data_IF_583592039212
#
_entry.id   IF_583592039212
#
_cell.length_a   1.000
_cell.length_b   1.000
_cell.length_c   1.000
_cell.angle_alpha   90.00
_cell.angle_beta   90.00
_cell.angle_gamma   90.00
#
_symmetry.space_group_name_H-M   'P 1'
#
loop_
_entity.id
_entity.type
_entity.pdbx_description
1 polymer ?
#
# COMPACT_ATOMS: atom_id res chain seq x y z
N UNK A 1 -16.21 -22.24 -17.87
CA UNK A 1 -17.41 -21.68 -18.52
C UNK A 1 -17.33 -20.99 -19.49
N UNK A 2 -16.78 -20.25 -19.53
CA UNK A 2 -17.09 -19.04 -20.80
C UNK A 2 -16.08 -19.86 -22.32
N UNK A 3 -14.78 -20.90 -21.85
CA UNK A 3 -14.01 -21.62 -22.45
C UNK A 3 -15.66 -22.56 -23.10
N UNK A 4 -15.98 -23.32 -22.63
CA UNK A 4 -17.45 -24.42 -22.72
C UNK A 4 -18.48 -23.32 -23.55
N UNK A 5 -18.68 -22.39 -23.56
CA UNK A 5 -20.25 -21.90 -24.38
C UNK A 5 -19.46 -21.59 -25.70
N UNK A 6 -18.76 -21.46 -26.28
CA UNK A 6 -18.27 -20.96 -27.64
C UNK A 6 -18.19 -22.62 -28.31
N UNK A 7 -18.08 -23.84 -28.02
CA UNK A 7 -18.56 -24.83 -28.94
C UNK A 7 -19.46 -25.91 -28.41
N UNK A 8 -20.30 -25.85 -27.81
CA UNK A 8 -21.57 -26.26 -27.50
C UNK A 8 -22.64 -26.20 -28.32
N UNK A 9 -23.22 -27.42 -28.69
CA UNK A 9 -24.42 -27.40 -29.45
C UNK A 9 -25.57 -26.88 -28.82
N UNK A 10 -25.53 -26.20 -27.37
CA UNK A 10 -26.32 -26.39 -26.25
C UNK A 10 -26.35 -25.25 -26.23
N UNK A 11 -27.73 -24.20 -26.05
CA UNK A 11 -27.22 -22.75 -25.17
C UNK A 11 -28.09 -22.74 -23.74
N UNK A 12 -26.73 -22.75 -22.82
CA UNK A 12 -27.33 -22.76 -21.33
C UNK A 12 -27.27 -21.27 -21.04
N UNK A 13 -28.91 -21.37 -20.22
CA UNK A 13 -29.05 -19.96 -19.35
C UNK A 13 -28.19 -20.47 -18.37
N UNK A 14 -27.20 -19.42 -17.90
CA UNK A 14 -26.36 -19.35 -16.62
C UNK A 14 -26.63 -17.82 -15.45
N UNK A 15 -27.38 -18.65 -14.90
CA UNK A 15 -27.43 -17.55 -13.71
C UNK A 15 -26.63 -17.41 -12.47
N UNK A 16 -26.08 -16.37 -12.60
CA UNK A 16 -24.80 -16.36 -11.70
C UNK A 16 -25.16 -15.08 -10.20
N UNK A 17 -25.03 -15.73 -9.13
CA UNK A 17 -25.56 -14.86 -8.10
C UNK A 17 -24.94 -15.07 -6.83
N UNK A 18 -24.07 -14.09 -6.32
CA UNK A 18 -23.17 -13.11 -5.32
C UNK A 18 -24.18 -13.04 -3.95
N UNK A 19 -23.66 -13.70 -2.62
CA UNK A 19 -24.30 -13.11 -1.64
C UNK A 19 -24.65 -11.27 -1.59
N UNK A 20 -22.89 -10.75 -1.90
CA UNK A 20 -23.39 -9.35 -2.58
C UNK A 20 -23.43 -9.11 -3.80
N UNK A 21 -24.13 -8.22 -3.94
CA UNK A 21 -23.86 -7.28 -5.82
C UNK A 21 -24.27 -6.19 -5.27
N UNK A 22 -23.04 -5.23 -5.79
CA UNK A 22 -22.98 -4.14 -6.01
C UNK A 22 -23.06 -3.39 -4.30
N UNK A 23 -22.43 -4.41 -3.69
CA UNK A 23 -22.53 -4.41 -2.45
C UNK A 23 -23.70 -3.87 -1.37
N UNK A 24 -25.02 -4.40 -2.03
CA UNK A 24 -26.33 -4.76 -1.25
C UNK A 24 -26.34 -6.59 -1.02
N UNK A 25 -26.75 -7.14 -0.15
CA UNK A 25 -26.69 -8.56 0.21
C UNK A 25 -27.80 -8.62 -1.04
N UNK A 26 -27.90 -9.95 -1.79
CA UNK A 26 -28.75 -11.02 -1.98
C UNK A 26 -30.84 -10.98 -1.58
N UNK A 27 -30.23 -11.47 0.08
CA UNK A 27 -30.94 -11.68 0.50
C UNK A 27 -30.97 -11.00 2.12
N UNK A 28 -31.56 -9.88 2.11
CA UNK A 28 -31.16 -8.90 3.11
C UNK A 28 -31.93 -9.54 4.07
N UNK A 29 -33.11 -9.68 4.00
CA UNK A 29 -33.64 -10.78 5.40
C UNK A 29 -33.31 -11.38 6.05
N UNK A 30 -32.74 -12.33 5.25
CA UNK A 30 -31.89 -13.45 5.71
C UNK A 30 -30.21 -13.16 6.31
N UNK A 31 -29.99 -12.44 5.42
CA UNK A 31 -28.01 -12.11 5.56
C UNK A 31 -27.96 -10.21 5.26
N UNK A 32 -28.23 -10.08 6.74
CA UNK A 32 -27.74 -8.46 6.63
C UNK A 32 -26.37 -8.25 6.33
N UNK A 33 -25.90 -7.30 5.63
CA UNK A 33 -24.68 -6.66 5.17
C UNK A 33 -23.82 -7.06 6.77
N UNK A 34 -24.27 -6.46 7.29
CA UNK A 34 -23.36 -6.65 8.90
C UNK A 34 -22.74 -8.58 9.27
N UNK A 35 -24.15 -9.54 8.92
CA UNK A 35 -23.60 -10.45 9.24
C UNK A 35 -22.64 -11.06 7.88
N UNK A 36 -23.23 -11.02 6.67
CA UNK A 36 -22.18 -11.27 5.83
C UNK A 36 -20.80 -10.94 6.32
N UNK A 37 -20.83 -9.80 6.85
CA UNK A 37 -19.23 -9.37 7.36
C UNK A 37 -18.47 -10.00 8.40
N UNK A 38 -19.17 -10.08 9.09
CA UNK A 38 -19.26 -11.05 10.59
C UNK A 38 -19.05 -12.49 10.07
N UNK A 39 -19.15 -13.10 9.10
CA UNK A 39 -18.97 -14.12 8.70
C UNK A 39 -17.56 -14.12 7.78
N UNK A 40 -17.75 -12.95 6.77
CA UNK A 40 -16.17 -13.02 5.92
C UNK A 40 -14.85 -12.67 7.14
N UNK A 41 -15.03 -12.20 8.06
CA UNK A 41 -14.24 -11.82 9.17
C UNK A 41 -13.81 -13.26 9.70
N UNK A 42 -14.81 -14.08 9.91
CA UNK A 42 -14.35 -15.50 10.52
C UNK A 42 -13.71 -16.47 9.97
N UNK A 43 -14.00 -16.34 8.60
CA UNK A 43 -12.88 -16.82 7.46
C UNK A 43 -11.23 -16.19 7.29
N UNK A 44 -11.89 -14.52 7.36
CA UNK A 44 -10.38 -13.81 7.08
C UNK A 44 -9.57 -14.25 8.86
N UNK A 45 -9.97 -14.41 9.75
CA UNK A 45 -9.47 -14.97 10.86
C UNK A 45 -8.65 -16.44 11.50
N UNK A 46 -9.25 -16.89 10.66
CA UNK A 46 -8.71 -18.69 10.24
C UNK A 46 -7.93 -18.57 8.83
N UNK A 47 -7.43 -17.57 8.35
CA UNK A 47 -7.08 -18.08 7.23
C UNK A 47 -7.56 -18.31 5.83
N UNK A 48 -8.74 -18.69 6.00
CA UNK A 48 -9.60 -19.10 4.71
C UNK A 48 -10.66 -18.36 3.88
N UNK A 49 -10.48 -17.17 3.90
CA UNK A 49 -11.10 -16.14 3.13
C UNK A 49 -11.58 -16.83 1.55
N UNK A 50 -10.27 -17.36 1.17
CA UNK A 50 -10.84 -18.14 -0.32
C UNK A 50 -12.73 -18.99 -0.26
N UNK A 51 -11.94 -19.71 0.97
CA UNK A 51 -13.81 -20.38 1.21
C UNK A 51 -14.84 -19.42 1.35
N UNK A 52 -14.40 -18.56 1.83
CA UNK A 52 -15.97 -17.49 1.92
C UNK A 52 -15.97 -16.93 0.38
N UNK A 53 -15.09 -16.80 -0.90
CA UNK A 53 -15.06 -16.27 -1.82
C UNK A 53 -15.76 -17.46 -2.62
N UNK A 54 -15.42 -18.64 -2.54
CA UNK A 54 -16.35 -20.43 -3.07
C UNK A 54 -17.75 -20.15 -2.28
N UNK A 55 -18.20 -20.23 -1.37
CA UNK A 55 -19.09 -20.31 -0.92
C UNK A 55 -20.12 -19.63 -0.85
N UNK A 56 -19.79 -17.92 -0.27
CA UNK A 56 -20.82 -17.12 -0.37
C UNK A 56 -20.61 -16.01 -1.89
N UNK A 57 -19.63 -15.83 -2.09
CA UNK A 57 -19.58 -14.97 -3.55
C UNK A 57 -19.15 -15.81 -4.77
N UNK A 58 -19.79 -17.13 -4.93
CA UNK A 58 -19.65 -18.25 -5.88
C UNK A 58 -18.53 -18.17 -6.67
N UNK A 59 -17.44 -17.94 -6.48
CA UNK A 59 -15.86 -17.58 -7.35
C UNK A 59 -15.54 -19.12 -6.75
N UNK A 60 -15.28 -20.01 -7.80
CA UNK A 60 -14.66 -21.03 -7.78
C UNK A 60 -13.40 -21.07 -8.06
N UNK A 61 -12.46 -19.92 -7.77
CA UNK A 61 -11.27 -19.98 -8.51
C UNK A 61 -10.31 -21.06 -7.99
N UNK A 62 -9.80 -22.08 -8.48
CA UNK A 62 -8.67 -22.79 -8.05
C UNK A 62 -7.35 -22.23 -7.79
N UNK A 63 -7.51 -22.36 -6.03
CA UNK A 63 -6.06 -21.86 -5.78
C UNK A 63 -5.12 -22.27 -6.34
N UNK A 64 -4.53 -23.05 -6.34
CA UNK A 64 -3.44 -23.70 -7.20
C UNK A 64 -3.23 -23.22 -8.20
N UNK A 65 -4.43 -22.67 -9.47
CA UNK A 65 -3.85 -21.32 -10.36
C UNK A 65 -3.67 -20.10 -9.49
N UNK A 66 -3.62 -19.85 -8.35
CA UNK A 66 -3.93 -18.29 -7.73
C UNK A 66 -2.83 -17.70 -7.96
N UNK A 67 -2.47 -16.56 -8.60
CA UNK A 67 -1.34 -15.89 -8.67
C UNK A 67 -0.65 -14.91 -7.39
N UNK A 68 -1.13 -14.83 -6.75
CA UNK A 68 -0.63 -14.72 -5.35
C UNK A 68 -1.25 -15.36 -4.17
N UNK A 69 -0.33 -16.30 -3.69
CA UNK A 69 -0.76 -17.05 -2.15
C UNK A 69 -1.35 -15.90 -1.11
N UNK A 70 -2.44 -15.92 -0.98
CA UNK A 70 -2.67 -15.06 0.35
C UNK A 70 -2.47 -15.22 1.42
N UNK A 71 -2.35 -16.70 1.53
CA UNK A 71 -2.08 -17.61 2.97
C UNK A 71 -0.74 -17.62 2.63
N UNK A 72 -0.27 -16.68 2.31
CA UNK A 72 1.42 -16.31 2.66
C UNK A 72 1.44 -15.06 2.77
N UNK A 73 0.52 -14.25 3.08
CA UNK A 73 0.78 -12.67 3.35
C UNK A 73 0.31 -12.51 4.96
N UNK A 74 1.36 -11.84 5.60
CA UNK A 74 2.13 -11.78 6.97
C UNK A 74 1.23 -10.11 7.38
N UNK A 75 0.81 -10.26 8.68
CA UNK A 75 -0.06 -9.00 9.11
C UNK A 75 1.42 -8.34 10.12
N UNK A 76 1.35 -7.24 10.24
CA UNK A 76 2.16 -6.18 10.76
C UNK A 76 1.03 -5.25 11.73
N UNK A 77 1.37 -5.05 12.99
CA UNK A 77 1.04 -3.58 13.86
C UNK A 77 1.65 -2.46 14.04
N UNK A 78 3.07 -2.57 13.72
CA UNK A 78 3.84 -1.98 13.69
C UNK A 78 3.61 -0.49 14.39
N UNK A 79 4.22 0.55 15.00
CA UNK A 79 4.16 1.81 14.60
C UNK A 79 5.13 2.25 13.64
N UNK A 80 5.52 3.16 13.22
CA UNK A 80 6.16 4.00 12.63
C UNK A 80 7.25 5.06 13.16
N UNK A 81 8.22 4.74 13.24
CA UNK A 81 9.05 6.05 14.20
C UNK A 81 10.58 6.80 13.65
N UNK A 82 10.40 8.23 13.61
CA UNK A 82 11.50 8.59 13.22
C UNK A 82 12.48 9.17 13.59
N UNK A 83 13.51 8.91 13.45
CA UNK A 83 14.66 9.20 14.64
C UNK A 83 16.21 9.36 13.41
N UNK A 84 17.30 10.43 14.03
CA UNK A 84 18.33 10.41 13.32
C UNK A 84 18.56 9.66 11.56
N UNK A 85 17.68 10.69 11.39
CA UNK A 85 17.92 10.87 9.36
C UNK A 85 16.79 9.29 9.48
N UNK A 86 16.47 8.58 10.29
CA UNK A 86 15.90 6.68 9.53
C UNK A 86 14.64 6.58 10.24
N UNK A 87 13.65 5.82 9.82
CA UNK A 87 12.83 5.16 10.19
C UNK A 87 12.72 4.04 10.54
N UNK A 88 11.87 4.03 11.51
CA UNK A 88 12.03 2.52 12.28
C UNK A 88 10.49 2.02 12.28
N UNK A 89 10.29 0.50 12.24
CA UNK A 89 9.34 -0.26 12.58
C UNK A 89 9.21 -0.22 14.02
N UNK A 90 8.52 0.17 14.80
CA UNK A 90 8.45 -0.47 16.51
C UNK A 90 7.32 -1.07 17.15
N UNK A 91 7.42 -2.18 17.38
CA UNK A 91 6.32 -3.01 18.05
C UNK A 91 6.88 -3.62 19.48
N UNK A 92 6.53 -3.29 20.72
CA UNK A 92 7.06 -3.78 21.91
C UNK A 92 8.18 -3.44 22.17
N UNK A 93 9.19 -4.58 22.32
CA UNK A 93 11.11 -4.55 22.12
C UNK A 93 11.23 -4.82 20.53
N UNK A 94 10.37 -4.84 19.88
CA UNK A 94 11.23 -4.85 18.67
C UNK A 94 11.44 -3.45 17.54
N UNK A 95 12.71 -3.24 16.89
CA UNK A 95 12.89 -1.95 16.44
C UNK A 95 13.32 -2.58 15.49
N UNK A 96 12.92 -2.17 13.92
CA UNK A 96 13.66 -2.72 12.67
C UNK A 96 14.05 -1.19 12.00
N UNK A 97 14.93 -0.82 11.53
CA UNK A 97 15.65 0.03 10.31
C UNK A 97 14.63 -0.56 9.40
N UNK A 98 14.06 1.05 8.41
CA UNK A 98 13.13 0.31 7.11
C UNK A 98 13.69 1.95 6.41
N UNK A 99 13.91 1.40 4.87
CA UNK A 99 13.89 3.14 3.94
C UNK A 99 11.83 2.85 3.85
N UNK A 100 12.06 4.14 3.56
CA UNK A 100 10.42 4.38 3.31
C UNK A 100 10.09 5.06 1.79
N UNK A 101 9.40 4.45 0.52
CA UNK A 101 8.54 4.16 -1.07
C UNK A 101 7.33 4.89 -0.48
N UNK A 102 6.98 5.80 -1.82
CA UNK A 102 5.69 6.32 -1.95
C UNK A 102 5.89 5.59 -3.46
N UNK A 103 4.41 4.77 -3.91
CA UNK A 103 4.31 5.11 -5.02
C UNK A 103 2.67 5.48 -5.23
N UNK A 104 2.61 5.94 -6.51
CA UNK A 104 1.79 6.97 -6.83
C UNK A 104 0.90 6.35 -8.51
N UNK A 105 -0.59 6.11 -8.50
CA UNK A 105 -0.97 5.75 -9.37
C UNK A 105 -1.79 7.06 -9.78
N UNK A 106 -2.00 7.64 -11.19
CA UNK A 106 -2.95 8.45 -11.37
C UNK A 106 -3.78 8.20 -12.42
N UNK A 107 -4.96 8.21 -11.46
CA UNK A 107 -5.69 7.93 -12.64
C UNK A 107 -6.36 9.13 -14.23
N UNK A 108 -5.86 8.75 -15.25
CA UNK A 108 -6.22 9.93 -16.39
C UNK A 108 -7.28 9.72 -17.14
N UNK A 109 -8.47 10.06 -16.70
CA UNK A 109 -9.74 9.49 -17.81
C UNK A 109 -10.45 10.70 -17.30
N UNK A 110 -10.81 11.37 -18.74
CA UNK A 110 -12.09 12.56 -18.50
C UNK A 110 -13.27 12.23 -18.42
N UNK A 111 -13.25 10.69 -17.88
CA UNK A 111 -15.04 10.70 -17.31
C UNK A 111 -14.79 10.56 -15.96
N UNK A 112 -15.39 11.88 -15.24
CA UNK A 112 -15.29 12.46 -14.20
C UNK A 112 -16.10 10.85 -13.02
N UNK A 113 -16.35 10.08 -13.50
CA UNK A 113 -17.14 8.98 -12.36
C UNK A 113 -16.61 7.65 -11.87
N UNK A 114 -15.12 7.13 -12.46
CA UNK A 114 -14.48 6.00 -12.18
C UNK A 114 -13.35 5.82 -12.01
N UNK A 115 -12.55 6.33 -11.78
CA UNK A 115 -10.54 6.46 -11.39
C UNK A 115 -10.25 7.06 -10.34
N UNK A 116 -10.19 6.01 -9.58
CA UNK A 116 -9.45 6.15 -8.52
C UNK A 116 -8.16 6.68 -8.25
N UNK A 117 -7.41 7.30 -7.40
CA UNK A 117 -6.18 8.01 -7.67
C UNK A 117 -5.45 7.19 -6.12
N UNK A 118 -4.49 6.40 -6.19
CA UNK A 118 -3.77 5.67 -5.19
C UNK A 118 -2.42 6.70 -4.68
N UNK A 119 -2.08 6.36 -3.77
CA UNK A 119 -1.14 7.07 -2.67
C UNK A 119 -0.61 5.59 -2.03
N UNK A 120 0.64 4.93 -2.25
CA UNK A 120 0.66 3.73 -1.86
C UNK A 120 2.21 4.12 -0.48
N UNK A 121 2.31 3.44 0.16
CA UNK A 121 3.78 3.88 1.45
C UNK A 121 3.93 2.49 2.13
N UNK A 122 5.41 2.13 1.41
CA UNK A 122 5.71 0.96 1.63
C UNK A 122 7.21 1.30 2.45
N UNK A 123 7.50 0.36 3.52
CA UNK A 123 8.35 0.24 3.74
C UNK A 123 9.53 -1.15 3.54
N UNK A 124 10.54 -0.76 3.77
CA UNK A 124 11.76 -1.84 3.17
C UNK A 124 12.87 -2.18 4.30
N UNK A 125 13.03 -3.44 4.97
CA UNK A 125 13.95 -3.70 5.80
C UNK A 125 15.16 -4.30 4.73
N UNK A 126 16.21 -4.49 6.01
CA UNK A 126 17.47 -5.44 5.45
C UNK A 126 17.39 -6.68 4.73
N UNK A 127 16.76 -7.25 5.11
CA UNK A 127 16.10 -8.51 4.63
C UNK A 127 15.15 -8.93 3.71
N UNK A 128 14.76 -7.40 3.50
CA UNK A 128 13.48 -7.23 2.04
C UNK A 128 12.71 -7.81 2.26
N UNK A 129 12.16 -7.67 3.73
CA UNK A 129 10.21 -7.73 3.86
C UNK A 129 9.95 -6.57 3.44
N UNK A 130 8.70 -6.53 2.92
CA UNK A 130 8.24 -5.31 2.55
C UNK A 130 6.72 -4.84 3.04
N UNK A 131 6.62 -3.39 3.75
CA UNK A 131 5.29 -3.90 4.98
C UNK A 131 4.88 -2.50 4.38
N UNK A 132 3.11 -2.67 4.02
CA UNK A 132 2.73 -1.69 3.32
C UNK A 132 1.96 -1.01 4.82
N UNK A 133 2.48 0.62 4.75
CA UNK A 133 1.89 1.35 6.18
C UNK A 133 0.72 1.72 6.17
N UNK A 134 0.53 2.56 4.78
CA UNK A 134 -0.65 3.22 4.77
C UNK A 134 -1.07 3.49 3.40
N UNK A 135 -2.50 3.54 2.44
CA UNK A 135 -2.64 3.68 1.42
C UNK A 135 -3.69 4.96 1.67
N UNK A 136 -3.69 5.85 0.37
CA UNK A 136 -4.91 6.71 -0.26
C UNK A 136 -5.50 5.72 -1.30
N UNK A 137 -6.75 5.40 -1.72
CA UNK A 137 -7.35 4.76 -2.78
C UNK A 137 -9.07 5.84 -2.83
N UNK A 138 -9.12 6.40 -3.31
CA UNK A 138 -10.01 7.62 -3.33
C UNK A 138 -10.15 8.27 -4.54
N UNK A 139 -11.40 9.41 -4.94
CA UNK A 139 -11.04 10.04 -5.95
C UNK A 139 -10.91 11.58 -5.17
N UNK A 140 -10.13 11.72 -6.30
CA UNK A 140 -9.52 13.42 -5.61
C UNK A 140 -9.02 13.80 -7.37
N UNK A 141 -9.29 15.34 -7.96
CA UNK A 141 -8.96 16.29 -8.23
C UNK A 141 -7.68 15.97 -9.15
N UNK A 142 -7.06 15.93 -9.76
CA UNK A 142 -5.72 15.97 -9.91
C UNK A 142 -4.61 17.12 -9.46
N UNK A 143 -5.20 18.37 -9.50
CA UNK A 143 -4.50 19.62 -9.15
C UNK A 143 -4.39 19.17 -7.20
N UNK A 144 -5.13 18.69 -6.50
CA UNK A 144 -4.82 18.29 -5.16
C UNK A 144 -4.27 17.64 -4.67
N UNK A 145 -3.33 16.71 -5.56
CA UNK A 145 -2.70 15.11 -5.65
C UNK A 145 -1.19 15.55 -4.86
N UNK A 146 -0.57 16.69 -5.39
CA UNK A 146 0.47 17.32 -4.94
C UNK A 146 0.51 17.42 -3.97
N UNK A 147 -0.15 18.38 -3.06
CA UNK A 147 -0.26 18.66 -1.62
C UNK A 147 -0.91 17.33 -1.40
N UNK A 148 -1.66 15.72 -1.22
CA UNK A 148 -1.84 15.01 -0.49
C UNK A 148 -0.66 13.89 -0.84
N UNK A 149 0.11 13.57 -1.64
CA UNK A 149 1.65 13.43 -1.78
C UNK A 149 2.12 13.41 -0.91
N UNK A 150 2.59 14.97 -0.50
CA UNK A 150 3.33 15.76 0.37
C UNK A 150 2.82 15.61 2.00
N UNK A 151 1.68 15.14 2.02
CA UNK A 151 1.24 15.61 3.29
C UNK A 151 1.65 13.87 3.69
N UNK A 152 1.55 12.76 2.86
CA UNK A 152 2.32 11.24 3.23
C UNK A 152 3.62 11.16 3.49
N UNK A 153 4.24 11.89 2.51
CA UNK A 153 5.58 12.23 2.43
C UNK A 153 6.25 12.81 3.76
N UNK A 154 5.48 13.94 4.48
CA UNK A 154 5.69 14.41 5.80
C UNK A 154 5.58 13.77 6.61
N UNK A 155 4.18 12.98 6.53
CA UNK A 155 4.15 12.02 7.86
C UNK A 155 4.72 10.69 8.03
N UNK A 156 5.37 10.08 6.74
CA UNK A 156 6.24 9.41 6.82
C UNK A 156 7.67 9.67 6.56
N UNK A 157 8.27 10.84 7.00
CA UNK A 157 9.19 11.37 6.83
C UNK A 157 10.72 10.51 7.65
N UNK A 158 11.64 10.30 7.56
CA UNK A 158 12.02 10.73 6.33
C UNK A 158 12.05 9.75 5.25
N UNK A 159 11.46 9.59 4.23
CA UNK A 159 11.25 8.81 2.45
C UNK A 159 12.78 9.03 1.73
N UNK A 160 12.39 7.79 1.04
CA UNK A 160 13.82 8.13 0.15
C UNK A 160 13.77 8.11 -0.98
N UNK A 161 12.41 8.16 -1.25
CA UNK A 161 11.43 8.64 -3.00
C UNK A 161 9.96 8.18 -3.11
N UNK A 162 9.43 9.18 -3.25
CA UNK A 162 8.22 8.92 -4.38
C UNK A 162 8.40 8.87 -5.17
N UNK A 163 7.94 7.60 -6.27
CA UNK A 163 7.82 7.11 -7.34
C UNK A 163 6.16 7.20 -8.16
N UNK A 164 6.48 8.54 -8.71
CA UNK A 164 4.94 8.87 -9.50
C UNK A 164 4.72 8.03 -11.53
N UNK A 165 3.81 7.90 -11.53
CA UNK A 165 3.33 6.99 -12.32
C UNK A 165 3.96 8.34 -13.84
N UNK A 166 4.65 8.17 -15.15
CA UNK A 166 4.81 9.24 -15.63
C UNK A 166 4.82 8.50 -17.26
N UNK A 167 3.10 9.23 -17.22
CA UNK A 167 2.47 8.89 -18.43
C UNK A 167 2.11 10.81 -18.92
N UNK A 168 2.03 11.14 -20.00
CA UNK A 168 1.32 12.23 -19.99
C UNK A 168 1.55 13.91 -19.36
N UNK A 169 0.05 14.37 -18.77
CA UNK A 169 0.46 15.72 -18.02
C UNK A 169 1.23 15.39 -16.21
N UNK A 170 1.41 13.72 -16.10
CA UNK A 170 1.80 13.74 -14.56
C UNK A 170 3.22 14.31 -14.19
N UNK A 171 3.86 14.56 -15.45
CA UNK A 171 5.33 15.05 -15.00
C UNK A 171 5.07 16.46 -14.07
N UNK A 172 4.13 17.11 -14.37
CA UNK A 172 3.27 18.72 -13.70
C UNK A 172 3.44 18.35 -12.22
N UNK A 173 2.87 17.13 -11.92
CA UNK A 173 2.52 16.57 -10.27
C UNK A 173 3.81 16.32 -9.65
N UNK A 174 4.67 15.43 -10.47
CA UNK A 174 5.93 15.32 -9.87
C UNK A 174 6.80 16.60 -9.40
N UNK A 175 6.76 17.37 -10.23
CA UNK A 175 7.34 18.84 -10.37
C UNK A 175 6.94 19.46 -9.77
N UNK A 176 5.56 19.68 -8.85
CA UNK A 176 5.14 20.37 -7.99
C UNK A 176 5.36 19.70 -6.76
N UNK A 177 5.56 18.27 -6.41
CA UNK A 177 5.71 17.94 -5.02
C UNK A 177 7.31 18.02 -5.00
N UNK A 178 7.88 18.21 -5.92
CA UNK A 178 9.20 18.53 -5.72
C UNK A 178 10.14 19.67 -5.06
N UNK A 179 8.54 20.97 -5.57
CA UNK A 179 8.67 22.52 -5.49
C UNK A 179 8.23 22.16 -3.77
N UNK A 180 7.17 21.58 -3.46
CA UNK A 180 7.04 21.82 -2.26
C UNK A 180 8.09 21.15 -1.43
N UNK A 181 8.72 19.78 -1.72
CA UNK A 181 9.71 19.13 -0.81
C UNK A 181 10.82 20.21 -0.18
N UNK A 182 11.17 21.24 -1.74
CA UNK A 182 11.87 21.84 -1.65
C UNK A 182 12.26 22.95 -0.71
N UNK A 183 10.78 23.43 -0.03
CA UNK A 183 10.72 24.21 1.51
C UNK A 183 10.95 23.85 2.73
N UNK A 184 10.59 22.24 2.74
CA UNK A 184 10.97 21.33 3.97
C UNK A 184 12.49 20.86 3.89
N UNK A 185 13.29 21.22 5.14
CA UNK A 185 14.55 20.54 5.27
C UNK A 185 14.24 19.30 5.39
N UNK A 186 13.51 18.38 5.80
CA UNK A 186 13.44 16.70 5.93
C UNK A 186 13.31 15.98 4.88
N UNK A 187 13.07 16.81 3.41
CA UNK A 187 12.50 15.99 2.42
C UNK A 187 14.46 16.27 0.99
N UNK A 188 14.56 15.48 1.01
CA UNK A 188 15.65 15.12 0.06
C UNK A 188 15.22 15.99 -1.55
N UNK A 189 16.06 17.53 -1.99
CA UNK A 189 15.80 17.60 -3.15
C UNK A 189 15.34 16.18 -4.19
N UNK A 190 14.39 17.03 -4.81
CA UNK A 190 14.27 15.84 -6.02
C UNK A 190 13.79 14.47 -5.95
N UNK A 191 12.85 14.30 -4.92
CA UNK A 191 12.66 13.09 -4.19
C UNK A 191 11.35 12.29 -4.96
N UNK A 192 10.56 13.46 -5.55
CA UNK A 192 9.65 12.34 -6.74
C UNK A 192 9.72 12.16 -7.47
N UNK A 193 10.41 10.89 -8.58
CA UNK A 193 10.69 10.85 -9.71
C UNK A 193 9.42 9.95 -10.61
N UNK A 194 9.62 10.66 -11.76
CA UNK A 194 8.59 9.58 -12.88
C UNK A 194 8.73 8.29 -13.18
N UNK A 195 8.43 7.64 -13.01
CA UNK A 195 8.45 6.25 -13.31
C UNK A 195 7.88 5.77 -14.40
N UNK A 196 8.17 5.28 -15.43
CA UNK A 196 7.76 4.82 -16.71
C UNK A 196 7.27 3.42 -16.71
N UNK A 197 6.17 2.65 -17.06
CA UNK A 197 5.99 1.19 -17.51
C UNK A 197 6.99 0.66 -18.38
N UNK A 198 7.66 -0.55 -17.87
CA UNK A 198 8.36 -1.18 -19.42
C UNK A 198 7.69 -1.39 -20.45
N UNK A 199 8.11 -0.84 -21.57
CA UNK A 199 7.12 -0.86 -22.73
C UNK A 199 7.05 -2.31 -23.21
N UNK A 200 5.95 -2.51 -24.11
CA UNK A 200 5.92 -3.81 -24.30
C UNK A 200 5.62 -4.96 -23.35
N UNK A 201 5.59 -5.06 -22.44
CA UNK A 201 5.19 -6.04 -21.17
C UNK A 201 3.67 -5.28 -20.73
N UNK A 202 3.09 -6.32 -20.50
CA UNK A 202 1.13 -5.90 -20.44
C UNK A 202 1.23 -5.71 -18.70
N UNK A 203 0.34 -4.96 -18.32
CA UNK A 203 0.06 -4.81 -17.01
C UNK A 203 0.26 -6.16 -16.16
N UNK A 204 -0.36 -6.83 -16.43
CA UNK A 204 -0.47 -8.21 -15.32
C UNK A 204 0.92 -8.70 -15.34
N UNK A 205 1.37 -8.93 -16.24
CA UNK A 205 2.59 -9.72 -16.08
C UNK A 205 3.59 -8.69 -15.54
N UNK A 206 3.57 -7.96 -15.54
CA UNK A 206 4.34 -6.83 -14.92
C UNK A 206 4.36 -6.47 -13.13
N UNK A 207 2.85 -6.60 -12.82
CA UNK A 207 2.38 -6.81 -11.57
C UNK A 207 3.05 -8.16 -10.87
N UNK A 208 2.66 -9.27 -11.83
CA UNK A 208 3.32 -10.67 -11.41
C UNK A 208 4.58 -11.03 -11.21
N UNK A 209 5.12 -10.28 -12.21
CA UNK A 209 6.82 -10.50 -11.95
C UNK A 209 7.47 -9.68 -10.69
N UNK A 210 7.12 -8.54 -10.24
CA UNK A 210 7.25 -8.39 -9.12
C UNK A 210 7.19 -8.60 -8.27
N UNK A 211 5.55 -8.47 -7.80
CA UNK A 211 4.71 -8.82 -6.69
C UNK A 211 4.28 -10.14 -6.20
N UNK A 212 3.96 -10.77 -7.14
CA UNK A 212 3.92 -12.51 -6.62
C UNK A 212 5.21 -13.07 -6.08
N UNK A 213 6.74 -12.91 -6.51
CA UNK A 213 7.30 -13.53 -5.44
C UNK A 213 7.43 -13.27 -4.24
N UNK A 214 7.17 -11.74 -3.70
CA UNK A 214 7.34 -11.36 -2.54
C UNK A 214 6.25 -11.74 -1.98
N UNK A 215 5.03 -11.33 -2.52
CA UNK A 215 3.82 -11.93 -2.10
C UNK A 215 3.99 -14.03 -1.65
N UNK A 216 4.19 -14.72 -2.33
CA UNK A 216 4.01 -16.16 -2.15
C UNK A 216 5.37 -16.67 -1.33
N UNK A 217 6.64 -15.53 -1.15
CA UNK A 217 7.66 -16.06 -0.05
C UNK A 217 7.44 -15.64 1.27
N UNK A 218 6.20 -15.15 1.78
CA UNK A 218 5.85 -14.38 2.62
C UNK A 218 6.43 -12.87 3.29
N UNK A 219 6.97 -12.25 2.18
CA UNK A 219 7.29 -11.15 2.42
C UNK A 219 7.12 -9.87 2.35
N UNK A 220 5.99 -9.74 2.35
CA UNK A 220 4.87 -8.72 2.08
C UNK A 220 3.86 -8.68 3.61
N UNK A 221 4.13 -7.78 4.18
CA UNK A 221 3.14 -7.21 5.26
C UNK A 221 2.33 -6.72 5.29
N UNK A 222 1.13 -6.74 5.96
CA UNK A 222 0.28 -5.55 5.99
C UNK A 222 -0.69 -5.46 7.04
N UNK A 223 -1.40 -4.50 7.21
CA UNK A 223 -2.28 -3.98 8.72
C UNK A 223 -3.65 -5.05 8.25
N UNK A 224 -4.28 -5.10 9.44
CA UNK A 224 -5.23 -6.09 9.39
C UNK A 224 -6.46 -4.71 8.34
N UNK A 225 -6.73 -3.59 8.52
CA UNK A 225 -7.46 -2.61 7.82
C UNK A 225 -6.99 -2.70 6.09
N UNK A 226 -6.49 -3.27 5.81
CA UNK A 226 -5.88 -2.99 4.36
C UNK A 226 -6.54 -4.09 3.49
N UNK A 227 -7.71 -4.32 3.74
CA UNK A 227 -8.72 -5.39 3.41
C UNK A 227 -8.72 -5.56 1.98
N UNK A 228 -9.30 -3.70 1.56
CA UNK A 228 -9.45 -4.05 -0.15
C UNK A 228 -7.51 -4.21 -1.38
N UNK A 229 -6.45 -4.54 -0.67
CA UNK A 229 -5.43 -4.72 -1.56
C UNK A 229 -5.38 -5.98 -1.19
N UNK A 230 -5.80 -6.86 -0.14
CA UNK A 230 -6.21 -8.02 -0.62
C UNK A 230 -6.82 -8.76 -1.13
N UNK A 231 -7.99 -8.43 -1.37
CA UNK A 231 -9.08 -8.06 -1.77
C UNK A 231 -8.65 -8.24 -3.26
N UNK A 232 -7.44 -6.97 -3.54
CA UNK A 232 -7.44 -6.87 -5.44
C UNK A 232 -6.19 -8.00 -5.65
N UNK A 233 -5.31 -8.45 -4.87
CA UNK A 233 -4.45 -9.64 -4.90
C UNK A 233 -5.21 -11.03 -5.20
N UNK A 234 -6.56 -11.15 -4.55
CA UNK A 234 -7.12 -12.10 -4.32
C UNK A 234 -8.21 -12.48 -5.56
N UNK A 235 -8.68 -11.28 -6.16
CA UNK A 235 -9.19 -10.80 -7.71
C UNK A 235 -8.07 -10.97 -8.73
N UNK A 236 -6.91 -11.12 -8.64
CA UNK A 236 -6.05 -10.79 -9.75
C UNK A 236 -5.81 -12.40 -10.67
N UNK A 237 -5.55 -12.03 -12.34
CA UNK A 237 -5.55 -10.87 -12.82
C UNK A 237 -7.09 -10.44 -13.31
N UNK A 238 -7.98 -11.40 -12.98
CA UNK A 238 -9.46 -11.05 -13.17
C UNK A 238 -10.30 -10.08 -12.38
N UNK A 239 -10.04 -9.43 -11.56
CA UNK A 239 -10.14 -8.42 -10.83
C UNK A 239 -11.26 -7.17 -11.34
N UNK A 240 -12.24 -6.83 -11.05
CA UNK A 240 -12.49 -5.30 -11.63
C UNK A 240 -11.33 -4.03 -11.20
N UNK A 241 -10.70 -4.08 -10.46
CA UNK A 241 -9.61 -3.34 -9.84
C UNK A 241 -8.33 -3.87 -9.45
N UNK A 242 -7.79 -3.07 -9.89
CA UNK A 242 -5.90 -3.55 -9.51
C UNK A 242 -5.07 -1.88 -9.33
N UNK A 243 -5.89 -1.03 -8.82
CA UNK A 243 -5.49 0.15 -8.83
C UNK A 243 -3.96 -0.05 -7.52
N UNK A 244 -4.51 -0.36 -6.56
CA UNK A 244 -3.47 -0.24 -4.94
C UNK A 244 -2.40 -1.54 -5.52
N UNK A 245 -2.70 -2.63 -6.89
CA UNK A 245 -2.00 -3.23 -6.84
C UNK A 245 -0.72 -2.14 -7.82
N UNK A 246 -1.20 -1.15 -8.76
CA UNK A 246 -0.11 -0.83 -9.18
C UNK A 246 0.09 0.30 -8.31
N UNK A 247 -0.25 1.24 -7.73
CA UNK A 247 0.36 2.04 -6.26
C UNK A 247 1.92 1.25 -5.89
N UNK A 248 1.59 -0.33 -5.26
CA UNK A 248 2.33 -0.77 -4.81
C UNK A 248 3.28 -1.22 -5.70
N UNK A 249 3.19 -1.83 -6.79
CA UNK A 249 4.05 -1.86 -7.88
C UNK A 249 5.23 -0.62 -7.97
N UNK A 250 4.87 0.55 -7.86
CA UNK A 250 5.45 1.83 -8.16
C UNK A 250 5.89 2.51 -6.72
N UNK A 251 5.15 1.55 -5.71
CA UNK A 251 6.23 1.74 -4.33
C UNK A 251 7.37 0.56 -4.21
N UNK A 252 7.71 -0.41 -4.50
CA UNK A 252 8.64 -0.91 -4.41
C UNK A 252 9.48 -1.30 -5.29
N UNK A 253 8.96 -0.49 -6.91
CA UNK A 253 10.21 -0.91 -7.79
C UNK A 253 11.02 0.58 -7.52
N UNK A 254 12.64 -0.42 -7.53
CA UNK A 254 13.63 0.50 -7.45
C UNK A 254 13.90 0.55 -5.72
N UNK A 255 13.16 0.07 -4.69
CA UNK A 255 13.29 0.09 -3.75
C UNK A 255 14.37 -0.45 -3.11
N UNK A 256 15.13 0.15 -2.14
CA UNK A 256 16.29 -0.83 -1.54
C UNK A 256 16.27 -0.40 0.04
N UNK A 257 16.89 -1.95 0.21
CA UNK A 257 16.47 -1.89 1.72
C UNK A 257 17.58 -1.15 2.59
N UNK A 258 17.69 -0.90 3.47
CA UNK A 258 18.65 -0.09 4.58
C UNK A 258 20.10 -0.61 4.58
N UNK A 259 21.22 0.19 4.58
CA UNK A 259 22.68 -0.29 5.01
C UNK A 259 21.94 -1.97 6.52
N UNK A 260 22.79 -2.83 6.26
CA UNK A 260 22.60 -4.02 7.63
C UNK A 260 23.90 -3.37 8.01
N UNK A 261 23.65 -2.25 9.45
CA UNK A 261 23.93 -2.00 10.02
C UNK A 261 23.21 -2.61 11.16
N UNK A 262 24.30 -3.30 12.22
CA UNK A 262 23.67 -4.49 13.42
C UNK A 262 23.00 -3.33 14.44
N UNK A 263 21.86 -3.11 14.30
CA UNK A 263 20.80 -1.70 15.39
C UNK A 263 21.01 -2.55 16.48
N UNK A 264 22.07 -1.91 17.35
CA UNK A 264 21.31 -2.30 19.18
C UNK A 264 20.62 -1.20 19.63
N UNK A 265 19.02 -1.76 20.35
CA UNK A 265 18.39 -1.34 20.52
C UNK A 265 18.29 -0.66 22.08
N UNK A 266 19.66 -1.03 22.24
CA UNK A 266 20.39 0.42 23.68
C UNK A 266 20.45 1.83 22.91
N UNK A 267 21.11 1.65 21.63
CA UNK A 267 21.49 2.82 21.02
C UNK A 267 20.46 3.86 20.52
N UNK A 268 19.39 2.84 20.18
CA UNK A 268 18.09 3.77 20.15
C UNK A 268 17.58 5.01 21.03
N UNK A 269 17.61 4.00 22.46
CA UNK A 269 17.01 4.61 23.37
C UNK A 269 18.15 5.74 24.02
N UNK A 270 19.66 5.72 23.58
CA UNK A 270 20.26 6.44 24.77
C UNK A 270 20.55 8.17 23.94
N UNK A 271 20.11 7.72 21.71
CA UNK A 271 20.16 9.07 21.43
C UNK A 271 19.06 9.69 22.03
N UNK A 272 17.63 9.11 21.97
CA UNK A 272 16.84 9.83 21.99
C UNK A 272 16.86 10.43 23.40
N UNK A 273 17.31 10.01 24.62
CA UNK A 273 17.50 10.48 25.77
C UNK A 273 18.32 11.76 25.80
N UNK A 274 19.45 11.63 24.83
CA UNK A 274 20.55 13.04 24.56
C UNK A 274 19.39 14.25 23.67
N UNK A 275 19.07 13.66 22.87
CA UNK A 275 17.78 14.97 21.79
C UNK A 275 17.31 15.72 22.60
N UNK A 276 16.27 14.75 24.08
CA UNK A 276 15.17 15.48 24.66
C UNK A 276 16.05 15.96 25.46
N UNK A 277 17.14 15.96 26.10
CA UNK A 277 18.03 16.78 27.14
C UNK A 277 18.13 17.66 26.51
N UNK A 278 18.78 18.18 25.37
CA UNK A 278 18.74 19.33 24.47
C UNK A 278 18.18 19.62 23.98
N UNK A 279 17.19 19.25 23.26
CA UNK A 279 15.76 20.28 23.80
C UNK A 279 15.55 20.91 24.54
N UNK A 280 14.85 20.38 26.09
CA UNK A 280 14.68 20.82 26.87
C UNK A 280 16.00 21.61 27.81
N UNK A 281 16.78 21.46 27.63
CA UNK A 281 18.26 22.57 27.48
C UNK A 281 18.22 23.95 26.94
N UNK A 282 17.81 24.13 25.90
CA UNK A 282 17.77 24.61 25.13
C UNK A 282 16.30 25.40 24.99
N UNK A 283 15.27 25.04 24.97
CA UNK A 283 14.11 25.64 26.03
C UNK A 283 14.22 25.92 27.01
N UNK A 284 15.06 25.95 28.06
CA UNK A 284 15.10 26.97 29.53
C UNK A 284 16.20 27.68 29.10
N UNK A 285 16.79 27.38 28.15
CA UNK A 285 18.16 28.84 28.09
C UNK A 285 17.45 29.64 27.24
N UNK A 286 16.21 29.42 26.18
CA UNK A 286 15.59 30.41 25.93
C UNK A 286 14.30 31.16 26.86
N UNK A 287 13.68 30.98 27.71
CA UNK A 287 13.46 30.80 29.01
C UNK A 287 13.96 32.20 29.65
N UNK A 288 15.70 31.77 30.08
CA UNK A 288 16.25 32.36 30.90
C UNK A 288 16.61 33.75 30.25
N UNK A 289 17.17 33.55 29.05
CA UNK A 289 17.78 34.72 28.43
C UNK A 289 16.83 35.07 27.92
N UNK A 290 15.81 35.12 27.04
CA UNK A 290 14.76 36.39 26.16
C UNK A 290 14.91 36.08 24.74
N UNK A 291 15.66 35.25 24.57
CA UNK A 291 16.07 35.73 23.15
C UNK A 291 15.30 34.64 22.34
N UNK A 292 14.39 35.23 21.80
CA UNK A 292 13.51 34.03 20.49
C UNK A 292 14.40 33.67 19.52
N UNK A 293 14.41 32.06 19.46
CA UNK A 293 15.17 31.25 18.06
C UNK A 293 14.06 31.90 16.89
#
# INVERSE_FOLDING_TARGET
LEAQEKNSKYTWDVIFHRVLEDGKPLWGSYFSKNKINEIRKDYENVGQLHKFAQEYMNDARDLATAKFKIDKLQHHNYQVVSGNNQVYLKEKNTIIPVNVYIGVDLAYESNANNDYQVIMVTAVDSEKNYYILDYYHEHLPLYEMPQKIFEYAKMYSPIRRVNVEHVGAQGIIKDSVNKMGGFDRKMAPGIARGVRPPNGIKKEDRLESLLCPIVNRGKLFHRKIHQEIVDEMFHFPKGKNDDLLDGLWYSITNARSPLSDKFESDDFNADNREEIKKSKKSVLRSWVTGQRL
#
